data_IF_371054349911
#
_entry.id   IF_371054349911
#
_cell.length_a   1.000
_cell.length_b   1.000
_cell.length_c   1.000
_cell.angle_alpha   90.00
_cell.angle_beta   90.00
_cell.angle_gamma   90.00
#
_symmetry.space_group_name_H-M   'P 1'
#
loop_
_entity.id
_entity.type
_entity.pdbx_description
1 polymer ?
#
# COMPACT_ATOMS: atom_id res chain seq x y z
N UNK A 1 0.68 23.37 -6.46
CA UNK A 1 -0.48 22.28 -5.86
C UNK A 1 0.07 21.44 -4.54
N UNK A 2 -0.45 21.46 -2.99
CA UNK A 2 -0.02 20.22 -2.01
C UNK A 2 -0.75 19.39 -2.05
N UNK A 3 -0.08 18.21 -1.96
CA UNK A 3 -0.80 17.04 -1.18
C UNK A 3 -0.50 16.67 -0.31
N UNK A 4 -1.51 16.21 0.70
CA UNK A 4 -1.45 15.76 2.29
C UNK A 4 -1.63 14.33 1.63
N UNK A 5 -0.94 13.31 3.02
CA UNK A 5 -0.92 11.87 3.40
C UNK A 5 -1.64 11.55 4.40
N UNK A 6 -2.16 10.37 4.30
CA UNK A 6 -3.10 9.99 6.12
C UNK A 6 -2.86 8.72 5.43
N UNK A 7 -2.69 7.59 6.85
CA UNK A 7 -2.32 6.39 6.99
C UNK A 7 -3.84 5.60 6.26
N UNK A 8 -3.76 4.46 5.90
CA UNK A 8 -5.06 3.58 5.75
C UNK A 8 -5.48 2.67 6.88
N UNK A 9 -6.45 3.62 7.56
CA UNK A 9 -7.72 3.06 8.24
C UNK A 9 -8.96 2.72 8.28
N UNK A 10 -9.83 2.64 9.73
CA UNK A 10 -11.03 2.61 9.26
C UNK A 10 -11.55 3.87 8.92
N UNK A 11 -11.35 5.03 9.25
CA UNK A 11 -11.54 6.23 8.75
C UNK A 11 -11.68 6.67 7.40
N UNK A 12 -10.10 6.28 6.89
CA UNK A 12 -9.45 6.78 5.42
C UNK A 12 -10.54 5.41 4.49
N UNK A 13 -10.70 4.16 4.85
CA UNK A 13 -11.38 3.36 4.53
C UNK A 13 -11.91 3.68 2.86
N UNK A 14 -12.85 4.69 3.20
CA UNK A 14 -14.05 5.14 2.18
C UNK A 14 -13.28 5.83 0.84
N UNK A 15 -12.10 6.33 1.26
CA UNK A 15 -11.70 7.19 0.17
C UNK A 15 -10.75 6.29 -0.56
N UNK A 16 -10.14 4.92 0.04
CA UNK A 16 -9.14 4.22 -0.76
C UNK A 16 -9.85 3.42 -1.60
N UNK A 17 -10.87 3.02 -1.19
CA UNK A 17 -12.52 2.05 -1.69
C UNK A 17 -13.04 2.85 -2.85
N UNK A 18 -12.82 3.90 -3.02
CA UNK A 18 -13.45 4.99 -4.14
C UNK A 18 -12.43 4.78 -5.11
N UNK A 19 -11.22 5.26 -4.79
CA UNK A 19 -10.47 5.40 -5.74
C UNK A 19 -9.94 3.74 -6.63
N UNK A 20 -10.04 2.85 -5.56
CA UNK A 20 -9.80 1.33 -6.28
C UNK A 20 -10.86 1.36 -7.09
N UNK A 21 -12.25 1.27 -6.59
CA UNK A 21 -13.59 1.09 -7.63
C UNK A 21 -13.24 1.76 -8.81
N UNK A 22 -12.91 3.05 -8.97
CA UNK A 22 -12.95 3.93 -9.80
C UNK A 22 -11.72 3.34 -11.13
N UNK A 23 -10.89 2.34 -10.46
CA UNK A 23 -10.06 1.98 -11.17
C UNK A 23 -10.30 0.54 -11.58
N UNK A 24 -11.33 0.00 -11.26
CA UNK A 24 -12.06 -1.58 -11.58
C UNK A 24 -10.85 -2.76 -10.73
N UNK A 25 -11.46 -2.02 -9.30
CA UNK A 25 -9.98 -2.90 -8.86
C UNK A 25 -8.86 -3.03 -8.49
N UNK A 26 -8.24 -2.18 -9.29
CA UNK A 26 -6.52 -2.82 -9.81
C UNK A 26 -6.04 -3.76 -10.42
N UNK A 27 -5.56 -3.69 -11.62
CA UNK A 27 -5.10 -4.77 -12.23
C UNK A 27 -5.66 -5.89 -12.33
N UNK A 28 -7.44 -6.02 -12.85
CA UNK A 28 -7.81 -6.86 -12.45
C UNK A 28 -8.53 -7.24 -10.79
N UNK A 29 -8.51 -6.66 -10.34
CA UNK A 29 -9.06 -7.00 -8.55
C UNK A 29 -8.21 -7.05 -8.05
N UNK A 30 -6.70 -6.62 -8.01
CA UNK A 30 -5.98 -7.01 -6.91
C UNK A 30 -6.00 -5.89 -5.40
N UNK A 31 -6.99 -4.88 -5.17
CA UNK A 31 -6.88 -4.43 -3.67
C UNK A 31 -5.78 -4.13 -3.39
N UNK A 32 -4.21 -4.87 -3.49
CA UNK A 32 -2.68 -4.79 -2.82
C UNK A 32 -2.65 -5.69 -2.35
N UNK A 33 -4.01 -6.78 -2.35
CA UNK A 33 -3.89 -7.86 -1.36
C UNK A 33 -2.32 -9.20 -2.12
N UNK A 34 -2.10 -8.58 -3.73
CA UNK A 34 -0.76 -9.44 -4.44
C UNK A 34 0.57 -9.56 -3.40
N UNK A 35 0.53 -9.07 -2.18
CA UNK A 35 2.13 -9.22 -1.53
C UNK A 35 1.75 -9.51 0.05
N UNK A 36 0.06 -9.98 0.27
CA UNK A 36 0.01 -10.32 1.29
C UNK A 36 -0.15 -11.86 1.04
N UNK A 37 -0.64 -12.70 1.96
CA UNK A 37 -0.71 -13.78 2.34
C UNK A 37 -2.02 -14.87 1.47
N UNK A 38 -1.99 -15.78 0.45
CA UNK A 38 -2.65 -15.75 -0.79
C UNK A 38 -4.18 -15.75 -0.11
N UNK A 39 -4.70 -14.97 -0.76
CA UNK A 39 -6.36 -14.69 -0.30
C UNK A 39 -7.44 -15.35 -1.44
N UNK A 40 -8.20 -14.97 -1.17
CA UNK A 40 -9.79 -15.15 -1.80
C UNK A 40 -9.95 -15.20 -3.26
N UNK A 41 -8.80 -14.15 -4.30
CA UNK A 41 -8.72 -14.21 -5.81
C UNK A 41 -9.85 -12.58 -5.71
N UNK A 42 -9.46 -12.29 -7.20
CA UNK A 42 -10.26 -11.25 -7.31
C UNK A 42 -11.61 -10.84 -6.49
N UNK A 43 -11.95 -11.58 -7.10
CA UNK A 43 -13.57 -11.64 -6.68
C UNK A 43 -13.99 -11.40 -4.81
N UNK A 44 -13.01 -11.88 -4.23
CA UNK A 44 -12.25 -11.55 -2.43
C UNK A 44 -12.09 -10.56 -1.95
N UNK A 45 -10.91 -10.11 -3.05
CA UNK A 45 -9.60 -9.37 -2.41
C UNK A 45 -10.38 -8.00 -1.79
N UNK A 46 -11.11 -7.50 -2.27
CA UNK A 46 -11.94 -5.89 -1.45
C UNK A 46 -12.47 -6.32 -0.21
N UNK A 47 -12.77 -7.37 0.62
CA UNK A 47 -13.64 -7.80 1.76
C UNK A 47 -12.54 -7.77 2.93
N UNK A 48 -11.26 -8.61 2.08
CA UNK A 48 -10.46 -9.32 2.62
C UNK A 48 -9.24 -8.10 2.90
N UNK A 49 -9.56 -7.48 1.97
CA UNK A 49 -8.51 -5.79 2.41
C UNK A 49 -9.01 -4.85 3.33
N UNK A 50 -10.25 -4.72 3.34
CA UNK A 50 -11.12 -4.46 4.08
C UNK A 50 -11.24 -4.94 5.69
N UNK A 51 -11.18 -6.18 5.66
CA UNK A 51 -11.25 -6.98 7.00
C UNK A 51 -9.26 -6.59 7.78
N UNK A 52 -8.38 -6.45 7.02
CA UNK A 52 -7.06 -6.37 7.69
C UNK A 52 -7.06 -4.67 7.42
N UNK A 53 -7.60 -3.69 6.92
CA UNK A 53 -7.60 -2.55 7.94
C UNK A 53 -8.38 -2.54 9.16
N UNK A 54 -9.50 -3.28 8.95
CA UNK A 54 -10.31 -3.21 10.73
C UNK A 54 -9.12 -4.02 11.94
N UNK A 55 -8.64 -4.82 11.05
CA UNK A 55 -7.56 -5.24 12.15
C UNK A 55 -6.45 -5.24 12.75
N UNK A 56 -5.91 -3.57 11.86
CA UNK A 56 -4.35 -3.10 11.89
C UNK A 56 -3.69 -3.72 11.09
N UNK A 57 -3.81 -5.00 9.80
CA UNK A 57 -3.11 -5.58 9.49
C UNK A 57 -2.49 -5.70 8.02
N UNK A 58 -2.92 -4.11 8.10
CA UNK A 58 -2.61 -3.49 6.46
C UNK A 58 -1.89 -2.30 6.56
N UNK A 59 -1.10 -1.79 5.74
CA UNK A 59 -1.12 -0.32 5.94
C UNK A 59 -0.79 0.08 4.39
N UNK A 60 -1.13 1.21 4.30
CA UNK A 60 -0.71 2.44 3.58
C UNK A 60 -0.96 3.93 3.66
N UNK A 61 0.26 4.35 2.68
CA UNK A 61 0.15 5.72 2.65
C UNK A 61 -0.61 6.90 1.79
N UNK A 62 -2.09 7.07 2.02
CA UNK A 62 -2.86 7.67 1.09
C UNK A 62 -2.48 8.69 0.64
N UNK A 63 -2.38 9.28 -0.59
CA UNK A 63 -2.44 10.53 -1.23
C UNK A 63 -3.45 11.56 -1.07
N UNK A 64 -3.72 12.67 -1.07
CA UNK A 64 -5.04 13.17 -1.20
C UNK A 64 -4.59 14.94 -1.76
N UNK A 65 -5.38 15.26 -2.74
CA UNK A 65 -5.54 16.19 -2.99
C UNK A 65 -7.12 16.58 -2.96
N UNK A 66 -6.78 18.11 -1.78
CA UNK A 66 -8.49 18.72 -0.87
C UNK A 66 -8.78 17.32 -0.80
N UNK A 67 -10.08 16.98 -0.44
CA UNK A 67 -11.40 16.03 -0.14
C UNK A 67 -10.75 14.22 -0.93
N UNK A 68 -10.48 14.61 -2.31
CA UNK A 68 -10.17 13.18 -3.04
C UNK A 68 -8.64 12.29 -3.15
N UNK A 69 -8.78 11.36 -2.52
CA UNK A 69 -7.47 10.42 -2.45
C UNK A 69 -7.39 10.01 -4.39
N UNK A 70 -6.33 10.32 -4.35
CA UNK A 70 -5.43 10.38 -5.53
C UNK A 70 -4.36 9.42 -5.82
N UNK A 71 -3.77 8.61 -4.72
CA UNK A 71 -2.86 7.59 -5.09
C UNK A 71 -2.47 6.72 -4.06
N UNK A 72 -2.17 6.05 -3.69
CA UNK A 72 -1.30 5.27 -2.22
C UNK A 72 -0.12 4.37 -2.59
N UNK A 73 0.72 4.12 -1.22
CA UNK A 73 1.75 3.48 -1.51
C UNK A 73 1.75 2.57 -0.78
N UNK A 74 2.03 1.22 -0.62
CA UNK A 74 1.94 0.02 0.25
C UNK A 74 2.91 -0.51 1.17
N UNK A 75 2.79 -0.16 2.29
CA UNK A 75 3.69 -0.28 3.72
C UNK A 75 3.11 -1.85 4.46
N UNK A 76 4.92 -2.13 5.09
CA UNK A 76 4.58 -2.99 6.17
C UNK A 76 5.70 -4.25 6.47
N UNK A 77 5.29 -4.60 7.62
CA UNK A 77 6.44 -5.67 8.31
C UNK A 77 6.86 -6.56 7.21
N UNK A 78 7.95 -7.47 6.95
CA UNK A 78 8.56 -8.22 6.08
C UNK A 78 7.00 -9.47 6.32
N UNK A 79 6.64 -9.63 8.06
CA UNK A 79 5.20 -10.88 7.97
C UNK A 79 4.18 -10.24 7.64
N UNK A 80 3.85 -8.60 7.31
CA UNK A 80 2.25 -8.64 6.45
C UNK A 80 2.49 -8.22 5.04
N UNK A 81 3.83 -8.33 4.67
CA UNK A 81 3.96 -8.45 3.23
C UNK A 81 4.81 -9.51 3.21
N UNK A 82 4.39 -10.91 3.30
CA UNK A 82 5.56 -11.97 2.90
C UNK A 82 5.77 -12.44 1.88
N UNK A 83 4.65 -11.83 0.43
CA UNK A 83 5.47 -12.36 -1.08
C UNK A 83 6.37 -11.56 -1.72
N UNK A 84 7.18 -12.37 -1.97
CA UNK A 84 8.47 -11.69 -3.15
C UNK A 84 8.69 -12.28 -4.12
N UNK A 85 8.38 -11.44 -5.40
CA UNK A 85 9.45 -11.98 -6.60
C UNK A 85 10.27 -12.45 -6.58
N UNK A 86 10.69 -13.61 -7.39
CA UNK A 86 12.10 -14.28 -7.28
C UNK A 86 12.76 -14.42 -5.86
N UNK A 87 11.88 -14.87 -5.66
CA UNK A 87 12.27 -15.71 -4.51
C UNK A 87 13.25 -16.32 -3.61
N UNK A 88 14.28 -17.15 -4.53
CA UNK A 88 15.29 -17.72 -4.75
C UNK A 88 16.33 -16.78 -5.08
N UNK A 89 16.43 -15.66 -5.92
CA UNK A 89 17.36 -14.82 -5.89
C UNK A 89 17.50 -13.64 -5.31
N UNK A 90 16.44 -13.70 -4.29
CA UNK A 90 15.88 -12.64 -2.91
C UNK A 90 16.96 -12.65 -1.87
N UNK A 91 16.95 -14.82 -1.43
CA UNK A 91 17.28 -15.48 -0.74
C UNK A 91 18.94 -15.79 -0.41
N UNK A 92 19.00 -16.14 -1.57
CA UNK A 92 20.75 -16.13 -1.87
C UNK A 92 21.03 -14.63 -2.00
N UNK A 93 20.71 -13.50 -2.03
CA UNK A 93 21.16 -12.20 -1.95
C UNK A 93 20.84 -11.45 -0.21
N UNK A 94 20.04 -12.15 0.64
CA UNK A 94 19.27 -11.34 1.36
C UNK A 94 20.92 -11.69 2.74
N UNK A 95 21.29 -10.82 2.97
CA UNK A 95 22.51 -10.37 4.41
C UNK A 95 21.16 -10.61 5.58
N UNK A 96 20.14 -9.45 5.87
CA UNK A 96 19.23 -9.42 6.43
C UNK A 96 18.21 -9.34 6.18
N UNK A 97 17.15 -9.78 7.21
CA UNK A 97 15.85 -9.42 6.61
C UNK A 97 15.44 -8.04 7.15
N UNK A 98 15.10 -7.01 6.10
CA UNK A 98 14.32 -5.99 6.44
C UNK A 98 13.46 -5.70 7.79
N UNK A 99 13.32 -4.60 8.26
CA UNK A 99 12.13 -4.45 9.24
C UNK A 99 10.71 -4.26 9.03
N UNK A 100 10.94 -3.36 6.98
CA UNK A 100 9.68 -3.17 6.59
C UNK A 100 9.52 -2.89 5.06
N UNK A 101 8.54 -3.56 4.18
CA UNK A 101 8.51 -3.17 2.77
C UNK A 101 7.71 -2.32 2.19
N UNK A 102 8.14 -1.66 1.10
CA UNK A 102 7.34 -0.99 0.91
C UNK A 102 7.18 -1.70 -1.00
N UNK A 103 5.54 -2.08 -1.32
CA UNK A 103 5.25 -3.18 -1.86
C UNK A 103 4.59 -2.51 -3.43
N UNK A 104 3.60 -1.38 -3.03
CA UNK A 104 2.32 -1.31 -4.42
C UNK A 104 2.18 -0.06 -4.03
N UNK A 105 2.50 0.85 -4.94
CA UNK A 105 1.99 2.20 -5.77
C UNK A 105 1.07 2.03 -6.66
N UNK A 106 0.18 3.12 -5.95
CA UNK A 106 -1.14 3.27 -7.33
C UNK A 106 -1.19 4.71 -7.45
N UNK A 107 -1.21 5.16 -8.95
CA UNK A 107 -1.57 6.60 -9.00
C UNK A 107 -2.30 6.48 -10.12
N UNK A 108 -3.74 7.52 -9.58
CA UNK A 108 -4.78 7.58 -10.07
C UNK A 108 -4.02 8.25 -11.89
N UNK A 109 -4.82 7.62 -13.23
CA UNK A 109 -3.90 7.80 -14.15
C UNK A 109 -4.20 9.87 -14.84
N UNK A 110 -5.10 10.13 -14.33
CA UNK A 110 -5.41 11.43 -14.31
C UNK A 110 -3.93 12.67 -13.90
N UNK A 111 -3.57 11.46 -12.92
CA UNK A 111 -2.57 12.59 -11.60
C UNK A 111 -1.76 12.03 -11.25
N UNK A 112 -0.57 11.55 -12.75
CA UNK A 112 0.50 11.07 -13.31
C UNK A 112 1.29 12.24 -13.53
N UNK A 113 2.85 11.92 -13.03
CA UNK A 113 3.35 13.28 -13.40
C UNK A 113 3.70 14.49 -12.28
N UNK A 114 2.62 14.42 -11.88
CA UNK A 114 2.18 15.61 -11.00
C UNK A 114 2.90 15.14 -9.61
N UNK A 115 4.11 14.19 -9.44
CA UNK A 115 4.54 14.09 -7.89
C UNK A 115 4.02 13.13 -6.78
N UNK A 116 2.80 12.47 -7.03
CA UNK A 116 1.98 11.85 -6.10
C UNK A 116 2.25 10.54 -5.52
N UNK A 117 3.59 10.14 -6.40
CA UNK A 117 4.23 9.10 -5.89
C UNK A 117 4.98 9.00 -5.05
N UNK A 118 6.21 10.77 -4.99
CA UNK A 118 6.90 10.83 -4.30
C UNK A 118 6.10 11.06 -2.92
N UNK A 119 4.80 11.85 -3.25
CA UNK A 119 4.32 12.35 -2.05
C UNK A 119 4.16 10.53 -1.02
N UNK A 120 3.58 9.82 -1.54
CA UNK A 120 2.80 8.69 -1.43
C UNK A 120 4.17 7.87 -0.52
N UNK A 121 5.28 8.15 -1.00
CA UNK A 121 7.03 7.04 -0.37
C UNK A 121 7.23 8.14 0.32
N UNK A 122 6.95 9.29 0.33
CA UNK A 122 7.45 10.25 1.56
C UNK A 122 6.41 9.73 2.55
N UNK A 123 5.33 9.64 2.91
CA UNK A 123 4.30 9.46 3.86
C UNK A 123 4.44 7.56 3.98
N UNK A 124 4.95 7.28 3.61
CA UNK A 124 5.09 6.03 3.99
C UNK A 124 6.32 5.32 4.79
N UNK A 125 7.62 6.52 4.55
CA UNK A 125 8.51 6.35 5.15
C UNK A 125 8.19 7.24 6.61
N UNK A 126 7.42 8.25 6.42
CA UNK A 126 7.04 9.00 7.60
C UNK A 126 6.30 8.11 8.74
N UNK A 127 4.60 7.47 8.29
CA UNK A 127 4.61 6.82 8.91
C UNK A 127 5.05 5.47 9.77
N UNK A 128 6.58 4.90 8.65
CA UNK A 128 7.27 3.90 8.89
C UNK A 128 8.45 4.35 10.31
N UNK A 129 8.54 5.57 10.29
CA UNK A 129 9.15 5.96 11.16
C UNK A 129 8.33 6.67 12.62
N UNK A 130 7.28 6.66 12.56
CA UNK A 130 6.06 6.79 13.59
C UNK A 130 6.11 5.61 14.13
N UNK A 131 6.21 4.78 13.13
CA UNK A 131 5.69 3.09 13.80
C UNK A 131 6.94 2.17 14.66
N UNK A 132 8.16 3.14 14.62
CA UNK A 132 9.15 2.47 15.10
C UNK A 132 10.42 2.81 14.45
N UNK A 133 10.21 2.90 12.94
CA UNK A 133 11.95 2.98 12.00
C UNK A 133 12.06 1.30 11.84
N UNK A 134 13.41 1.57 11.54
CA UNK A 134 14.07 0.39 11.12
C UNK A 134 14.44 0.24 9.31
N UNK A 135 14.91 -0.15 8.77
CA UNK A 135 15.30 -1.04 7.70
C UNK A 135 14.14 -1.04 6.71
N UNK A 136 13.94 -0.99 5.63
CA UNK A 136 13.19 -0.23 4.57
C UNK A 136 13.69 -1.08 2.97
N UNK A 137 13.01 -1.84 2.45
CA UNK A 137 13.00 -2.15 0.73
C UNK A 137 11.97 -1.78 0.09
#
# INVERSE_FOLDING_TARGET
MSFSVKPLDETSWADFAALVERHNGVWGGCWCMAFHAKGNGAGGNRAAKQARVRNGSTHAALVFDGAACVGWCQFGPTGELPRIKHRRAYEEGLTNLPDWRITCFFIDKARRGEGVAAAALAGALGEIARLGGGTVE
#
